data_IF_643850010702
#
_entry.id   IF_643850010702
#
_cell.length_a   1.000
_cell.length_b   1.000
_cell.length_c   1.000
_cell.angle_alpha   90.00
_cell.angle_beta   90.00
_cell.angle_gamma   90.00
#
_symmetry.space_group_name_H-M   'P 1'
#
loop_
_entity.id
_entity.type
_entity.pdbx_description
1 polymer ?
#
# COMPACT_ATOMS: atom_id res chain seq x y z
N UNK A 1 31.39 11.69 -1.07
CA UNK A 1 30.73 11.44 -2.14
C UNK A 1 29.06 11.21 -2.14
N UNK A 2 28.37 12.21 -2.23
CA UNK A 2 26.77 12.01 -2.20
C UNK A 2 26.54 11.76 -3.80
N UNK A 3 25.43 10.19 -3.28
CA UNK A 3 24.73 10.56 -4.81
C UNK A 3 23.52 11.28 -4.39
N UNK A 4 23.28 12.14 -5.20
CA UNK A 4 22.34 12.92 -5.59
C UNK A 4 21.59 12.98 -6.94
N UNK A 5 21.68 11.72 -7.04
CA UNK A 5 20.36 11.71 -8.46
C UNK A 5 19.07 11.22 -7.50
N UNK A 6 18.45 12.41 -8.41
CA UNK A 6 16.80 12.66 -7.71
C UNK A 6 15.98 11.27 -7.48
N UNK A 7 16.48 10.09 -6.95
CA UNK A 7 15.81 9.07 -6.36
C UNK A 7 14.64 9.57 -5.72
N UNK A 8 13.55 9.52 -6.36
CA UNK A 8 11.99 9.26 -5.70
C UNK A 8 11.71 8.28 -5.02
N UNK A 9 12.08 8.28 -3.40
CA UNK A 9 11.79 7.43 -2.89
C UNK A 9 10.10 6.96 -2.44
N UNK A 10 8.82 5.95 -2.54
CA UNK A 10 8.04 5.41 -1.93
C UNK A 10 8.14 4.54 -0.69
N UNK A 11 7.10 4.19 -0.13
CA UNK A 11 7.37 2.89 0.34
C UNK A 11 5.83 2.38 1.33
N UNK A 12 5.76 1.29 1.47
CA UNK A 12 4.42 1.10 1.59
C UNK A 12 4.83 0.13 3.53
N UNK A 13 3.43 0.62 4.15
CA UNK A 13 3.47 -0.03 5.34
C UNK A 13 2.07 -0.82 5.43
N UNK A 14 2.28 -2.18 6.93
CA UNK A 14 1.48 -3.20 7.07
C UNK A 14 0.68 -2.77 7.72
N UNK A 15 -0.56 -2.31 7.96
CA UNK A 15 -1.26 -1.67 8.84
C UNK A 15 -1.81 -3.05 9.97
N UNK A 16 -2.11 -2.72 11.06
CA UNK A 16 -2.41 -3.47 11.89
C UNK A 16 -4.10 -2.75 12.26
N UNK A 17 -4.71 -3.33 11.85
CA UNK A 17 -6.54 -3.20 11.51
C UNK A 17 -6.76 -4.22 13.10
N UNK A 18 -6.38 -3.77 14.07
CA UNK A 18 -7.63 -4.57 14.91
C UNK A 18 -8.50 -3.93 16.18
N UNK A 19 -9.21 -4.43 16.38
CA UNK A 19 -10.22 -3.51 17.21
C UNK A 19 -9.89 -3.44 19.11
N UNK A 20 -8.77 -4.36 19.51
CA UNK A 20 -7.74 -4.54 20.18
C UNK A 20 -6.73 -4.40 20.56
N UNK A 21 -6.20 -3.36 19.44
CA UNK A 21 -4.88 -2.97 19.75
C UNK A 21 -5.17 -1.52 19.70
N UNK A 22 -4.18 -0.85 20.70
CA UNK A 22 -4.17 0.34 20.79
C UNK A 22 -3.97 1.49 20.50
N UNK A 23 -2.84 0.68 19.51
CA UNK A 23 -2.39 1.63 18.08
C UNK A 23 -3.23 1.94 16.82
N UNK A 24 -3.97 3.13 17.26
CA UNK A 24 -4.95 3.68 16.45
C UNK A 24 -4.62 3.90 15.22
N UNK A 25 -5.40 4.02 13.90
CA UNK A 25 -4.60 4.30 12.53
C UNK A 25 -3.65 5.41 12.12
N UNK A 26 -4.38 6.39 13.31
CA UNK A 26 -3.61 7.88 13.19
C UNK A 26 -2.53 7.33 13.55
N UNK A 27 -2.08 6.84 14.35
CA UNK A 27 -0.62 6.34 15.50
C UNK A 27 0.18 5.82 14.74
N UNK A 28 -0.17 5.04 13.59
CA UNK A 28 0.74 3.99 12.82
C UNK A 28 0.60 4.63 11.63
N UNK A 29 -0.09 5.44 11.00
CA UNK A 29 0.40 6.63 10.22
C UNK A 29 1.58 7.84 10.55
N UNK A 30 1.27 8.34 11.64
CA UNK A 30 1.97 9.57 12.24
C UNK A 30 3.41 8.98 12.25
N UNK A 31 3.42 7.49 12.59
CA UNK A 31 5.22 6.86 13.27
C UNK A 31 5.79 6.14 11.94
N UNK A 32 4.99 5.76 10.76
CA UNK A 32 5.16 5.75 9.21
C UNK A 32 6.00 7.18 9.45
N UNK A 33 5.19 8.54 9.41
CA UNK A 33 5.48 9.24 8.28
C UNK A 33 7.02 10.32 9.37
N UNK A 34 6.94 9.81 10.62
CA UNK A 34 8.18 10.33 11.64
C UNK A 34 9.59 9.26 10.84
N UNK A 35 9.27 8.20 10.91
CA UNK A 35 10.67 7.29 10.62
C UNK A 35 11.06 8.03 9.21
N UNK A 36 10.12 8.32 8.47
CA UNK A 36 10.67 8.47 6.88
C UNK A 36 11.22 10.02 6.88
N UNK A 37 10.24 10.96 7.78
CA UNK A 37 10.91 12.11 7.88
C UNK A 37 12.20 12.58 8.78
N UNK A 38 12.58 11.43 9.39
CA UNK A 38 13.74 11.33 10.06
C UNK A 38 15.30 11.16 9.22
N UNK A 39 15.05 10.41 7.97
CA UNK A 39 15.81 10.18 7.10
C UNK A 39 15.94 11.68 5.97
N UNK A 40 17.13 11.11 5.28
CA UNK A 40 17.30 12.02 4.21
C UNK A 40 16.77 11.47 3.41
N UNK A 41 15.44 10.52 2.93
CA UNK A 41 14.81 10.44 2.00
C UNK A 41 13.23 11.14 2.11
N UNK A 42 13.58 12.00 0.64
CA UNK A 42 12.12 12.91 0.31
C UNK A 42 11.54 11.69 0.27
N UNK A 43 10.39 11.13 1.05
CA UNK A 43 9.56 10.10 0.10
C UNK A 43 8.27 10.91 -0.09
N UNK A 44 7.80 10.76 -0.89
CA UNK A 44 6.76 11.62 -2.09
C UNK A 44 5.38 10.92 -1.34
N UNK A 45 5.18 9.45 -0.87
CA UNK A 45 3.94 8.63 -0.80
C UNK A 45 4.39 7.31 0.31
N UNK A 46 3.25 7.59 1.15
CA UNK A 46 3.22 6.27 1.95
C UNK A 46 1.98 5.09 1.49
N UNK A 47 2.10 3.56 0.94
CA UNK A 47 1.79 2.99 0.65
C UNK A 47 0.91 2.18 0.96
N UNK A 48 -0.52 2.29 1.64
CA UNK A 48 -1.15 1.74 2.66
C UNK A 48 -1.59 -0.05 2.09
N UNK A 49 -0.85 -1.25 2.41
CA UNK A 49 -1.35 -2.40 2.29
C UNK A 49 -2.43 -2.85 2.63
N UNK A 50 -3.18 -3.26 2.28
CA UNK A 50 -4.74 -3.59 2.36
C UNK A 50 -4.95 -5.06 1.98
N UNK A 51 -4.84 -6.20 2.92
CA UNK A 51 -4.62 -7.41 2.48
C UNK A 51 -5.41 -8.23 4.08
N UNK A 52 -6.10 -9.05 4.05
CA UNK A 52 -6.95 -9.88 5.00
C UNK A 52 -5.96 -10.22 6.16
N UNK A 53 -5.28 -10.53 5.71
CA UNK A 53 -4.13 -10.81 7.38
C UNK A 53 -4.01 -9.28 8.77
N UNK A 54 -4.07 -8.46 7.78
CA UNK A 54 -4.19 -7.11 8.36
C UNK A 54 -5.36 -6.05 9.00
N UNK A 55 -6.36 -6.88 8.77
CA UNK A 55 -7.61 -6.41 8.78
C UNK A 55 -8.30 -6.96 9.31
N UNK A 56 -9.80 -6.90 10.22
CA UNK A 56 -10.86 -7.33 10.72
C UNK A 56 -11.72 -8.15 9.47
N UNK A 57 -12.49 -9.03 9.97
CA UNK A 57 -13.98 -9.63 9.34
C UNK A 57 -14.95 -8.39 9.80
N UNK A 58 -14.81 -7.23 9.60
CA UNK A 58 -15.83 -6.08 10.35
C UNK A 58 -15.15 -5.05 8.64
N UNK A 59 -16.01 -4.46 7.48
CA UNK A 59 -15.84 -3.47 6.66
C UNK A 59 -16.17 -2.33 7.44
N UNK A 60 -16.93 -2.11 8.15
CA UNK A 60 -16.95 -0.96 8.61
C UNK A 60 -16.07 -0.40 9.53
N UNK A 61 -15.86 -1.12 10.56
CA UNK A 61 -14.70 -1.07 11.35
C UNK A 61 -13.41 -0.65 10.22
N UNK A 62 -13.02 -1.46 9.31
CA UNK A 62 -12.29 -1.71 8.64
C UNK A 62 -11.84 0.03 7.76
N UNK A 63 -13.44 0.13 7.31
CA UNK A 63 -13.38 1.20 6.39
C UNK A 63 -12.95 2.96 7.23
N UNK A 64 -13.57 2.62 8.43
CA UNK A 64 -12.84 3.75 9.40
C UNK A 64 -11.44 3.96 9.56
N UNK A 65 -10.86 2.85 10.20
CA UNK A 65 -9.70 2.65 10.09
C UNK A 65 -8.57 2.91 8.80
N UNK A 66 -9.12 2.82 7.71
CA UNK A 66 -8.90 4.03 6.46
C UNK A 66 -9.08 4.87 6.57
N UNK A 67 -10.38 5.37 6.81
CA UNK A 67 -10.24 6.78 6.68
C UNK A 67 -9.65 7.86 7.67
N UNK A 68 -9.54 7.21 9.08
CA UNK A 68 -8.71 7.88 10.25
C UNK A 68 -7.43 8.07 9.48
N UNK A 69 -6.65 7.24 9.09
CA UNK A 69 -5.28 6.90 8.61
C UNK A 69 -5.34 7.86 7.00
N UNK A 70 -5.84 8.45 5.98
CA UNK A 70 -6.46 8.98 5.11
C UNK A 70 -6.36 10.45 5.61
N UNK A 71 -6.65 10.81 6.89
CA UNK A 71 -7.43 12.38 7.36
C UNK A 71 -5.82 12.51 7.87
N UNK A 72 -5.44 11.78 8.95
CA UNK A 72 -3.92 12.07 9.90
C UNK A 72 -2.49 12.07 8.91
N UNK A 73 -2.97 11.40 7.15
CA UNK A 73 -1.89 11.84 6.72
C UNK A 73 -1.91 12.87 5.45
N UNK A 74 -3.15 13.57 5.68
CA UNK A 74 -3.42 15.05 5.27
C UNK A 74 -3.34 16.26 5.93
N UNK A 75 -3.24 15.87 7.13
CA UNK A 75 -3.45 16.94 8.20
C UNK A 75 -1.24 16.92 8.54
N UNK A 76 -0.74 15.66 8.31
CA UNK A 76 0.62 15.69 8.21
C UNK A 76 1.13 16.66 7.00
N UNK A 77 0.53 16.91 6.16
CA UNK A 77 0.95 16.92 4.35
C UNK A 77 1.87 15.53 3.62
N UNK A 78 1.82 14.17 4.10
CA UNK A 78 1.63 13.20 3.43
C UNK A 78 0.82 12.73 2.84
N UNK A 79 1.49 12.21 1.02
CA UNK A 79 0.43 11.63 -0.29
C UNK A 79 0.62 10.80 0.71
N UNK A 80 -0.94 9.62 0.46
CA UNK A 80 -1.32 8.15 0.69
C UNK A 80 -1.87 7.55 -0.37
N UNK A 81 -1.23 6.19 -0.90
CA UNK A 81 -2.25 5.66 -1.92
C UNK A 81 -2.52 3.84 -1.21
N UNK A 82 -3.23 3.26 -2.24
CA UNK A 82 -3.00 2.52 -1.57
C UNK A 82 -2.69 0.93 -2.08
N UNK A 83 -2.30 0.15 -1.53
CA UNK A 83 -0.96 -1.49 -2.44
C UNK A 83 -2.65 -2.56 -1.77
N UNK A 84 -3.34 -2.90 -2.85
CA UNK A 84 -3.91 -3.93 -2.85
C UNK A 84 -4.48 -4.66 -4.18
N UNK A 85 -5.38 -5.93 -3.90
CA UNK A 85 -5.86 -6.39 -5.07
C UNK A 85 -7.38 -6.27 -5.32
N UNK A 86 -8.11 -6.40 -6.39
CA UNK A 86 -9.89 -6.66 -6.50
C UNK A 86 -10.40 -7.36 -5.36
N UNK A 87 -9.74 -8.42 -4.70
CA UNK A 87 -10.11 -9.32 -3.95
C UNK A 87 -10.06 -8.98 -2.67
N UNK A 88 -8.84 -8.69 -2.31
CA UNK A 88 -8.56 -7.99 -1.17
C UNK A 88 -9.57 -6.96 -0.72
N UNK A 89 -9.34 -6.16 -2.08
CA UNK A 89 -10.34 -4.42 -1.49
C UNK A 89 -11.93 -5.51 -1.39
N UNK A 90 -12.39 -5.87 -1.89
CA UNK A 90 -14.01 -6.48 -1.84
C UNK A 90 -14.25 -6.80 -0.64
N UNK A 91 -13.07 -7.58 -0.28
CA UNK A 91 -13.21 -8.68 0.76
C UNK A 91 -13.24 -7.52 1.89
N UNK A 92 -12.42 -6.76 2.48
CA UNK A 92 -12.05 -6.02 3.03
C UNK A 92 -12.83 -4.47 3.82
N UNK A 93 -13.56 -3.82 2.37
CA UNK A 93 -13.78 -3.07 2.20
C UNK A 93 -15.23 -3.36 1.95
N UNK A 94 -15.68 -4.03 1.60
CA UNK A 94 -17.03 -4.35 1.02
C UNK A 94 -17.32 -3.31 0.04
N UNK A 95 -16.32 -3.55 -0.91
CA UNK A 95 -16.67 -3.23 -2.60
C UNK A 95 -16.40 -1.31 -1.99
N UNK A 96 -15.74 -0.77 -1.35
CA UNK A 96 -15.84 0.52 -1.29
C UNK A 96 -15.54 1.39 -2.29
N UNK A 97 -16.05 2.09 -2.89
CA UNK A 97 -16.06 3.10 -4.13
C UNK A 97 -14.99 4.50 -3.31
N UNK A 98 -13.79 4.53 -4.36
CA UNK A 98 -12.54 5.35 -2.96
C UNK A 98 -12.32 6.65 -4.24
N UNK A 99 -12.58 7.53 -4.31
CA UNK A 99 -11.71 8.72 -4.84
C UNK A 99 -10.65 9.25 -4.68
N UNK A 100 -9.44 10.18 -5.60
CA UNK A 100 -8.61 10.30 -5.50
C UNK A 100 -7.38 9.98 -4.74
N UNK A 101 -7.19 8.97 -4.65
CA UNK A 101 -5.93 8.45 -4.21
C UNK A 101 -5.53 6.79 -4.70
N UNK A 102 -3.75 7.14 -5.51
CA UNK A 102 -3.51 6.56 -6.60
C UNK A 102 -3.74 4.84 -5.99
N UNK A 103 -3.44 4.13 -6.92
CA UNK A 103 -3.56 2.51 -6.87
C UNK A 103 -2.45 1.71 -7.19
N UNK A 104 -1.72 1.16 -6.11
CA UNK A 104 -0.60 0.17 -6.66
C UNK A 104 -1.51 -1.35 -6.44
N UNK A 105 -1.53 -1.82 -7.48
CA UNK A 105 -2.26 -2.92 -7.51
C UNK A 105 -1.31 -4.55 -7.80
N UNK A 106 -1.48 -5.34 -7.16
CA UNK A 106 -1.14 -6.64 -6.86
C UNK A 106 -1.35 -7.72 -8.14
N UNK A 107 -0.64 -8.84 -8.80
CA UNK A 107 -1.15 -9.93 -9.48
C UNK A 107 0.19 -10.29 -9.81
N UNK A 108 0.25 -11.80 -9.11
CA UNK A 108 1.66 -13.04 -8.90
C UNK A 108 0.90 -14.21 -9.01
N UNK A 109 1.44 -14.94 -10.01
CA UNK A 109 0.61 -16.12 -9.85
C UNK A 109 1.15 -17.35 -8.32
N UNK A 110 2.43 -17.21 -8.00
CA UNK A 110 3.21 -17.74 -6.88
C UNK A 110 4.50 -16.79 -6.56
N UNK A 111 5.13 -17.56 -5.47
CA UNK A 111 6.12 -17.05 -5.09
C UNK A 111 7.31 -17.29 -6.08
N UNK A 112 8.64 -16.52 -5.85
CA UNK A 112 9.76 -17.00 -6.62
C UNK A 112 10.07 -16.64 -8.33
N UNK A 113 10.69 -17.11 -8.51
CA UNK A 113 11.12 -17.33 -9.89
C UNK A 113 10.32 -18.07 -10.67
N UNK A 114 9.80 -17.46 -11.90
CA UNK A 114 8.36 -17.95 -12.75
C UNK A 114 6.70 -17.88 -11.83
N UNK A 115 6.71 -17.40 -10.90
CA UNK A 115 5.38 -16.77 -10.97
C UNK A 115 5.26 -15.34 -11.13
N UNK A 116 5.65 -14.59 -11.90
CA UNK A 116 5.53 -13.38 -12.32
C UNK A 116 4.70 -13.60 -13.53
N UNK A 117 3.99 -12.02 -13.48
CA UNK A 117 2.91 -11.63 -14.63
C UNK A 117 3.87 -10.93 -15.47
N UNK A 118 3.24 -10.22 -16.72
CA UNK A 118 3.29 -9.38 -17.43
C UNK A 118 3.64 -7.91 -17.02
N UNK A 119 4.31 -7.24 -16.62
CA UNK A 119 4.92 -6.12 -16.34
C UNK A 119 4.24 -4.84 -16.88
N UNK A 120 2.94 -4.80 -17.02
CA UNK A 120 1.55 -3.97 -18.04
C UNK A 120 0.63 -4.23 -16.93
N UNK A 121 -0.49 -2.85 -17.66
CA UNK A 121 -1.42 -3.25 -16.94
C UNK A 121 -2.71 -3.79 -17.73
N UNK A 122 -2.51 -4.26 -18.73
CA UNK A 122 -3.55 -5.12 -19.84
C UNK A 122 -4.62 -5.96 -19.18
N UNK A 123 -3.79 -6.51 -17.55
CA UNK A 123 -5.24 -7.32 -16.87
C UNK A 123 -5.31 -6.99 -15.54
N UNK A 124 -5.37 -5.47 -15.53
CA UNK A 124 -5.89 -4.99 -14.41
C UNK A 124 -7.69 -4.98 -15.01
N UNK A 125 -8.34 -4.89 -14.04
CA UNK A 125 -9.76 -4.84 -14.27
C UNK A 125 -10.58 -3.54 -13.11
N UNK A 126 -10.92 -2.69 -13.69
CA UNK A 126 -11.34 -1.67 -12.56
C UNK A 126 -12.57 -2.39 -11.44
N UNK A 127 -12.04 -1.79 -10.10
CA UNK A 127 -12.43 -2.02 -9.01
C UNK A 127 -12.74 -0.51 -7.94
N UNK A 128 -13.70 -0.46 -6.99
CA UNK A 128 -13.19 0.90 -5.77
C UNK A 128 -13.37 1.83 -6.55
N UNK A 129 -13.57 2.59 -7.46
CA UNK A 129 -13.31 3.35 -8.64
C UNK A 129 -12.12 3.93 -9.34
N UNK A 130 -11.06 2.72 -8.95
CA UNK A 130 -10.02 2.97 -9.89
C UNK A 130 -10.44 2.75 -11.37
N UNK A 131 -10.51 3.45 -12.09
CA UNK A 131 -9.86 2.99 -13.56
C UNK A 131 -9.07 2.64 -13.86
N UNK A 132 -7.60 3.21 -13.61
CA UNK A 132 -6.66 2.87 -14.14
C UNK A 132 -5.44 2.80 -13.09
N UNK A 133 -4.64 1.50 -12.72
CA UNK A 133 -3.44 1.82 -11.12
C UNK A 133 -2.30 2.88 -11.73
N UNK A 134 -2.00 3.01 -10.65
CA UNK A 134 0.00 3.89 -10.70
C UNK A 134 0.42 2.77 -10.73
N UNK A 135 0.94 1.76 -10.20
CA UNK A 135 1.96 1.00 -10.45
C UNK A 135 0.93 -0.33 -10.08
N UNK A 136 1.84 -1.50 -10.72
CA UNK A 136 1.82 -3.04 -10.34
C UNK A 136 2.75 -4.03 -9.70
N UNK A 137 2.83 -4.48 -8.58
CA UNK A 137 3.76 -5.64 -8.08
C UNK A 137 3.10 -6.69 -9.28
N UNK A 138 4.01 -7.11 -9.96
CA UNK A 138 4.30 -8.31 -11.03
C UNK A 138 4.83 -9.57 -10.66
N UNK A 139 5.81 -9.57 -9.84
CA UNK A 139 6.65 -10.53 -8.99
C UNK A 139 6.41 -10.42 -7.65
N UNK A 140 7.59 -11.69 -6.95
CA UNK A 140 6.99 -11.78 -5.11
C UNK A 140 8.10 -12.81 -4.75
N UNK A 141 8.55 -12.07 -3.78
CA UNK A 141 10.02 -12.63 -3.16
C UNK A 141 10.89 -13.49 -4.12
N UNK A 142 11.33 -12.43 -5.15
CA UNK A 142 12.32 -13.28 -6.19
C UNK A 142 13.77 -12.19 -5.93
N UNK A 143 14.47 -13.36 -6.21
CA UNK A 143 16.07 -13.24 -5.68
C UNK A 143 16.88 -12.61 -7.46
N UNK A 144 17.61 -11.31 -7.01
CA UNK A 144 18.04 -10.94 -7.65
C UNK A 144 19.35 -10.00 -7.29
N UNK A 145 20.39 -10.39 -7.79
CA UNK A 145 21.78 -10.41 -7.37
C UNK A 145 22.26 -10.86 -5.85
N UNK A 146 21.45 -12.02 -5.41
CA UNK A 146 21.81 -12.15 -3.85
C UNK A 146 20.98 -11.51 -2.76
N UNK A 147 19.91 -10.74 -3.34
CA UNK A 147 18.66 -9.98 -2.48
C UNK A 147 17.35 -10.35 -2.86
N UNK A 148 16.68 -10.48 -1.69
CA UNK A 148 14.97 -10.91 -1.77
C UNK A 148 14.79 -9.56 -2.11
N UNK A 149 13.45 -9.54 -2.82
CA UNK A 149 12.77 -7.90 -3.31
C UNK A 149 11.65 -8.42 -3.60
N UNK A 150 10.74 -7.53 -3.96
CA UNK A 150 9.33 -7.78 -4.27
C UNK A 150 8.11 -8.63 -3.07
N UNK A 151 8.51 -7.98 -2.02
CA UNK A 151 7.79 -8.38 -0.78
C UNK A 151 6.28 -8.58 -0.52
#
# INVERSE_FOLDING_TARGET
MTISEGLNVEVYMVPKCHRFNEERGSVQIEEASHIFNSTDLKTRRIWIKVKSQSFEDDWVYNREFLNVMMFSAQNLGVDVGFFTNRKNWNEITNKWNLNGHPLWYWKVREVGPGGETLANFKDFRPFGNWTDPTAKQFGKKEEICGVTVNW
#
